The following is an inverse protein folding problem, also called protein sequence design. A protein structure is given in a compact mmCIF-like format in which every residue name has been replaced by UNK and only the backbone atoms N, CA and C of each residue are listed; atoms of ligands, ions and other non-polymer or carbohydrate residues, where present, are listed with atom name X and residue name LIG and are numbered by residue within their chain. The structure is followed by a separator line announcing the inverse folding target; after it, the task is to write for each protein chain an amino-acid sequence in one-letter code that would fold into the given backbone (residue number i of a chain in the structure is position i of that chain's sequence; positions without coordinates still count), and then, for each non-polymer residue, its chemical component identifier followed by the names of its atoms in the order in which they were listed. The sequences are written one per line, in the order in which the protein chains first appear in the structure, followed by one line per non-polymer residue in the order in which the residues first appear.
data_IF_542116062159
#
_entry.id   IF_542116062159
#
_cell.length_a   1.000
_cell.length_b   1.000
_cell.length_c   1.000
_cell.angle_alpha   90.00
_cell.angle_beta   90.00
_cell.angle_gamma   90.00
#
_symmetry.space_group_name_H-M   'P 1'
#
loop_
_entity.id
_entity.type
_entity.pdbx_description
1 polymer ?
#
# COMPACT_ATOMS: atom_id res chain seq x y z
N UNK A 1 -25.62 1.34 -2.10
CA UNK A 1 -25.49 0.03 -1.54
C UNK A 1 -24.86 0.20 -0.54
N UNK A 2 -25.44 -0.80 1.07
CA UNK A 2 -25.32 -0.42 2.17
C UNK A 2 -23.76 -1.93 2.09
N UNK A 3 -22.56 -1.35 2.31
CA UNK A 3 -21.31 -2.53 2.28
C UNK A 3 -22.07 -3.10 4.19
N UNK A 4 -22.43 -4.33 3.71
CA UNK A 4 -22.78 -5.25 4.58
C UNK A 4 -21.67 -5.76 4.69
N UNK A 5 -20.65 -5.74 5.54
CA UNK A 5 -19.82 -6.10 6.71
C UNK A 5 -20.35 -7.25 7.37
N UNK A 6 -19.85 -8.14 6.10
CA UNK A 6 -19.81 -9.44 6.31
C UNK A 6 -19.31 -9.73 7.93
N UNK A 7 -19.74 -10.59 8.92
CA UNK A 7 -19.07 -11.13 9.48
C UNK A 7 -18.18 -12.34 9.39
N UNK A 8 -16.81 -11.61 9.04
CA UNK A 8 -15.80 -12.29 7.88
C UNK A 8 -15.06 -13.26 8.95
N UNK A 9 -14.87 -14.74 9.15
CA UNK A 9 -13.46 -15.43 9.72
C UNK A 9 -12.65 -15.08 9.17
N UNK A 10 -12.21 -15.62 7.87
CA UNK A 10 -11.73 -15.77 7.09
C UNK A 10 -12.01 -15.93 5.91
N UNK A 11 -10.57 -15.66 4.52
CA UNK A 11 -11.12 -15.95 3.10
C UNK A 11 -9.71 -17.19 2.74
N UNK A 12 -10.34 -17.75 1.92
CA UNK A 12 -9.24 -19.18 1.98
C UNK A 12 -9.72 -19.66 -0.03
N UNK A 13 -8.72 -20.10 0.07
CA UNK A 13 -8.62 -21.06 -1.91
C UNK A 13 -9.30 -22.37 -1.69
N UNK A 14 -9.30 -23.06 -0.51
CA UNK A 14 -10.17 -24.18 -0.79
C UNK A 14 -11.16 -24.15 0.48
N UNK A 15 -12.24 -24.94 0.51
CA UNK A 15 -13.14 -25.29 1.43
C UNK A 15 -12.69 -26.07 2.70
N UNK A 16 -11.75 -26.25 2.79
CA UNK A 16 -11.04 -26.68 4.36
C UNK A 16 -10.63 -26.22 4.93
N UNK A 17 -10.85 -25.77 6.35
CA UNK A 17 -10.38 -24.86 7.22
C UNK A 17 -8.96 -25.58 7.68
N UNK A 18 -7.78 -26.37 6.87
CA UNK A 18 -6.86 -26.54 7.44
C UNK A 18 -5.74 -25.99 7.12
N UNK A 19 -5.97 -24.72 6.03
CA UNK A 19 -5.38 -24.18 5.75
C UNK A 19 -4.78 -23.26 7.15
N UNK A 20 -3.51 -22.95 7.50
CA UNK A 20 -3.24 -22.09 8.28
C UNK A 20 -3.66 -20.85 8.36
N UNK A 21 -3.85 -19.47 9.42
CA UNK A 21 -4.05 -18.13 9.29
C UNK A 21 -2.23 -17.78 8.97
N UNK A 22 -2.03 -16.67 8.48
CA UNK A 22 -1.01 -16.45 7.66
C UNK A 22 -0.45 -15.63 8.51
N UNK A 23 0.88 -16.53 9.00
CA UNK A 23 2.04 -15.80 10.12
C UNK A 23 2.22 -14.49 9.92
N UNK A 24 3.07 -14.54 8.61
CA UNK A 24 3.76 -13.23 7.94
C UNK A 24 3.97 -13.73 6.61
N UNK A 25 4.72 -12.37 5.67
CA UNK A 25 5.66 -12.84 4.81
C UNK A 25 5.53 -11.46 3.68
N UNK A 26 6.50 -10.82 3.26
CA UNK A 26 6.87 -9.69 2.30
C UNK A 26 6.59 -9.78 0.77
N UNK A 27 5.86 -8.72 0.17
CA UNK A 27 5.43 -8.47 -0.89
C UNK A 27 6.86 -8.32 -1.63
N UNK A 28 7.80 -7.80 -1.07
CA UNK A 28 8.99 -7.92 -2.15
C UNK A 28 10.78 -8.84 -1.53
N UNK A 29 10.81 -9.68 -1.98
CA UNK A 29 11.89 -10.73 -1.46
C UNK A 29 12.84 -10.64 -2.79
N UNK A 30 14.06 -10.21 -2.13
CA UNK A 30 15.24 -9.82 -3.51
C UNK A 30 15.12 -9.12 -5.00
N UNK A 31 15.14 -9.88 -5.98
CA UNK A 31 15.38 -9.67 -7.33
C UNK A 31 14.59 -8.25 -7.89
N UNK A 32 13.52 -8.41 -7.39
CA UNK A 32 12.87 -6.70 -7.63
C UNK A 32 13.26 -5.10 -6.72
N UNK A 33 14.42 -5.61 -5.91
CA UNK A 33 15.13 -4.55 -5.16
C UNK A 33 15.17 -3.10 -6.18
N UNK A 34 16.15 -3.47 -7.34
CA UNK A 34 16.62 -2.28 -8.18
C UNK A 34 15.55 -1.41 -8.95
N UNK A 35 14.06 -1.95 -9.14
CA UNK A 35 12.98 -1.27 -10.20
C UNK A 35 12.15 -0.48 -8.74
N UNK A 36 12.07 -1.05 -7.70
CA UNK A 36 11.73 -0.13 -6.13
C UNK A 36 11.90 0.62 -5.91
N UNK A 37 13.53 0.61 -5.68
CA UNK A 37 14.19 1.99 -5.35
C UNK A 37 14.22 3.02 -6.05
N UNK A 38 14.16 2.87 -7.38
CA UNK A 38 14.18 3.88 -8.36
C UNK A 38 12.61 4.78 -8.04
N UNK A 39 11.79 4.15 -7.39
CA UNK A 39 10.67 4.42 -6.97
C UNK A 39 10.56 5.85 -5.78
N UNK A 40 11.90 5.77 -4.60
CA UNK A 40 12.06 6.63 -3.47
C UNK A 40 12.01 8.22 -4.12
N UNK A 41 12.64 8.47 -5.40
CA UNK A 41 12.39 9.83 -5.96
C UNK A 41 11.19 10.22 -5.55
N UNK A 42 9.85 9.45 -6.36
CA UNK A 42 8.42 9.69 -6.22
C UNK A 42 8.18 9.74 -4.95
N UNK A 43 8.33 8.88 -3.79
CA UNK A 43 7.90 8.96 -2.59
C UNK A 43 8.73 9.78 -1.65
N UNK A 44 9.54 10.59 -2.46
CA UNK A 44 10.00 12.00 -1.52
C UNK A 44 10.81 11.25 -0.60
N UNK A 45 11.57 10.44 -0.87
CA UNK A 45 12.53 9.30 -0.03
C UNK A 45 14.06 10.02 -1.32
N UNK A 46 15.20 9.76 0.45
CA UNK A 46 16.27 9.82 -0.39
C UNK A 46 16.63 8.56 -1.15
N UNK A 47 17.88 8.54 -1.97
CA UNK A 47 17.73 7.14 -2.26
C UNK A 47 18.63 5.90 -1.21
N UNK A 48 18.52 4.80 -1.47
CA UNK A 48 18.68 4.07 -0.26
C UNK A 48 18.13 4.26 0.94
N UNK A 49 16.65 4.89 1.00
CA UNK A 49 15.83 5.04 2.61
C UNK A 49 14.55 3.99 2.43
N UNK A 50 14.42 3.35 1.05
CA UNK A 50 13.66 2.38 1.13
C UNK A 50 14.00 1.36 1.96
N UNK A 51 13.94 0.76 2.70
CA UNK A 51 13.89 -0.55 3.28
C UNK A 51 12.89 -1.78 3.08
N UNK A 52 13.02 -2.70 2.01
CA UNK A 52 12.73 -3.43 1.81
C UNK A 52 12.44 -4.90 3.28
N UNK A 53 13.19 -4.90 3.90
CA UNK A 53 13.16 -5.55 5.37
C UNK A 53 12.04 -4.37 6.31
N UNK A 54 11.55 -3.28 5.99
CA UNK A 54 11.13 -3.01 6.87
C UNK A 54 9.50 -3.70 7.11
N UNK A 55 8.96 -3.21 8.33
CA UNK A 55 7.41 -3.69 8.60
C UNK A 55 6.25 -3.10 7.68
N UNK A 56 6.94 -2.43 7.14
CA UNK A 56 5.62 -1.37 5.55
C UNK A 56 5.97 -2.58 5.00
N UNK A 57 6.64 -3.37 4.33
CA UNK A 57 6.93 -3.92 3.20
C UNK A 57 6.11 -5.67 3.88
N UNK A 58 5.55 -5.78 5.06
CA UNK A 58 4.84 -7.29 5.57
C UNK A 58 3.52 -7.07 5.88
N UNK A 59 3.45 -8.07 5.09
CA UNK A 59 1.93 -8.86 5.80
C UNK A 59 1.76 -9.91 6.87
N UNK A 60 1.55 -9.51 8.31
CA UNK A 60 1.34 -9.99 9.22
C UNK A 60 -0.08 -10.20 9.31
N UNK A 61 -0.46 -12.07 10.05
CA UNK A 61 -1.73 -11.77 10.32
C UNK A 61 -1.84 -11.79 12.28
N UNK A 62 -0.76 -10.70 12.55
CA UNK A 62 -0.89 -10.59 13.91
C UNK A 62 -2.16 -9.90 14.79
N UNK A 63 -2.40 -10.48 15.41
CA UNK A 63 -3.37 -9.88 16.38
C UNK A 63 -2.66 -8.53 16.97
N UNK A 64 -3.20 -7.25 16.56
CA UNK A 64 -3.37 -6.09 17.35
C UNK A 64 -3.64 -6.35 19.09
N UNK A 65 -2.98 -7.16 20.03
CA UNK A 65 -3.70 -7.01 21.08
C UNK A 65 -3.47 -6.40 22.46
N UNK A 66 -2.35 -5.20 21.89
CA UNK A 66 -2.06 -4.42 22.81
C UNK A 66 -2.79 -3.07 22.63
N UNK A 67 -3.98 -2.72 23.21
CA UNK A 67 -3.86 -1.67 24.18
C UNK A 67 -5.52 -1.46 24.74
N UNK A 68 -6.53 -1.57 23.89
CA UNK A 68 -7.87 -1.85 24.01
C UNK A 68 -8.35 -2.95 23.87
N UNK A 69 -9.21 -3.63 25.19
CA UNK A 69 -9.97 -4.72 25.04
C UNK A 69 -10.98 -5.05 24.41
N UNK A 70 -10.78 -4.16 22.85
CA UNK A 70 -12.30 -4.21 22.32
C UNK A 70 -11.83 -4.90 20.93
N UNK A 71 -11.20 -6.62 20.92
CA UNK A 71 -10.77 -7.16 19.70
C UNK A 71 -11.59 -6.88 18.55
N UNK A 72 -11.67 -6.37 17.54
CA UNK A 72 -12.01 -6.82 16.19
C UNK A 72 -11.15 -6.90 15.71
N UNK A 73 -11.48 -8.45 15.24
CA UNK A 73 -11.19 -9.37 14.29
C UNK A 73 -10.62 -9.08 12.76
N UNK A 74 -9.64 -8.13 12.62
CA UNK A 74 -9.27 -7.70 11.43
C UNK A 74 -8.40 -8.81 10.71
N UNK A 75 -7.37 -8.98 11.35
CA UNK A 75 -6.11 -9.56 10.48
C UNK A 75 -6.09 -10.76 10.75
N UNK A 76 -7.25 -11.93 11.36
CA UNK A 76 -7.30 -13.33 10.75
C UNK A 76 -8.07 -13.90 9.75
N UNK A 77 -8.36 -12.19 8.64
CA UNK A 77 -8.79 -12.70 7.53
C UNK A 77 -8.11 -13.47 6.41
N UNK A 78 -7.02 -13.29 6.32
CA UNK A 78 -6.27 -13.87 4.94
C UNK A 78 -5.73 -15.23 5.85
N UNK A 79 -5.70 -15.74 4.84
CA UNK A 79 -5.26 -17.76 4.93
C UNK A 79 -3.97 -17.74 4.00
N UNK A 80 -2.87 -18.48 4.46
CA UNK A 80 -1.67 -18.80 3.88
C UNK A 80 -1.80 -18.62 2.71
N UNK A 81 -3.03 -19.72 2.04
CA UNK A 81 -2.79 -19.97 0.45
C UNK A 81 -3.95 -18.40 -0.49
N UNK A 82 -3.98 -17.84 1.15
CA UNK A 82 -4.24 -16.10 0.08
C UNK A 82 -2.94 -15.91 -0.06
N UNK A 83 -1.97 -15.65 0.66
CA UNK A 83 -0.66 -15.33 1.07
C UNK A 83 -0.60 -15.75 -0.23
N UNK A 84 0.06 -16.72 -0.51
CA UNK A 84 0.58 -17.74 -1.86
C UNK A 84 0.16 -17.04 -3.53
N UNK A 85 -1.28 -16.99 -3.31
CA UNK A 85 -1.65 -16.44 -4.44
C UNK A 85 -1.21 -14.70 -4.99
N UNK A 86 -1.02 -14.16 -3.66
CA UNK A 86 -0.29 -12.58 -3.30
C UNK A 86 1.12 -12.99 -4.19
N UNK A 87 1.68 -13.48 -3.33
CA UNK A 87 3.50 -13.94 -3.77
C UNK A 87 3.44 -14.09 -5.26
N UNK A 88 2.66 -15.28 -5.34
CA UNK A 88 2.38 -15.95 -6.71
C UNK A 88 2.25 -14.77 -8.11
N UNK A 89 1.63 -13.62 -8.00
CA UNK A 89 1.02 -13.02 -8.44
C UNK A 89 -0.22 -13.20 -9.09
N UNK A 90 -1.27 -14.23 -8.43
CA UNK A 90 -2.21 -14.23 -9.06
C UNK A 90 -3.45 -13.35 -8.60
N UNK A 91 -3.61 -13.11 -7.55
CA UNK A 91 -4.73 -11.86 -6.99
C UNK A 91 -3.14 -10.66 -6.11
N UNK A 92 -3.54 -9.42 -6.93
CA UNK A 92 -3.03 -8.27 -6.95
C UNK A 92 -3.82 -7.72 -5.66
N UNK A 93 -2.98 -6.43 -4.47
CA UNK A 93 -4.32 -6.28 -3.47
C UNK A 93 -3.71 -4.38 -3.99
N UNK A 94 -5.22 -4.23 -4.18
CA UNK A 94 -5.16 -2.33 -4.87
C UNK A 94 -5.37 -1.32 -3.99
N UNK A 95 -5.03 -1.03 -2.98
CA UNK A 95 -5.52 -0.24 -2.28
C UNK A 95 -6.71 1.31 -2.50
N UNK A 96 -7.94 1.16 -1.78
CA UNK A 96 -8.69 2.13 -2.28
C UNK A 96 -8.35 3.20 -3.18
N UNK A 97 -9.78 3.86 -3.38
CA UNK A 97 -9.37 5.13 -4.65
C UNK A 97 -8.94 6.11 -3.80
N UNK A 98 -8.99 6.69 -2.61
CA UNK A 98 -8.59 7.66 -1.61
C UNK A 98 -6.91 7.52 -1.22
N UNK A 99 -6.79 6.28 -1.06
CA UNK A 99 -5.01 5.98 -0.91
C UNK A 99 -4.76 6.15 -2.00
N UNK A 100 -5.02 5.66 -3.48
CA UNK A 100 -4.48 6.04 -4.51
C UNK A 100 -4.34 7.13 -5.15
N UNK A 101 -5.48 8.16 -4.86
CA UNK A 101 -5.55 9.29 -4.93
C UNK A 101 -4.34 10.08 -4.53
N UNK A 102 -3.92 9.79 -2.73
CA UNK A 102 -3.46 10.34 -2.33
C UNK A 102 -1.87 9.94 -2.68
N UNK A 103 -1.70 8.62 -2.84
CA UNK A 103 -0.09 8.47 -3.21
C UNK A 103 0.08 9.28 -4.57
N UNK A 104 -0.95 9.19 -5.75
CA UNK A 104 -0.81 10.13 -7.23
C UNK A 104 -0.27 10.95 -6.72
N UNK A 105 -0.75 12.05 -5.97
CA UNK A 105 -1.00 13.34 -5.37
C UNK A 105 0.43 14.06 -4.81
N UNK A 106 0.59 12.84 -4.20
CA UNK A 106 2.55 13.29 -3.60
C UNK A 106 3.34 12.62 -5.00
N UNK A 107 3.30 11.87 -5.47
CA UNK A 107 3.62 11.06 -6.69
C UNK A 107 4.23 12.74 -7.89
N UNK A 108 2.93 13.43 -8.05
CA UNK A 108 3.01 14.18 -8.78
C UNK A 108 3.23 15.70 -8.66
N UNK A 109 3.41 15.78 -6.90
CA UNK A 109 4.42 17.16 -6.30
C UNK A 109 5.52 16.99 -5.91
N UNK A 110 6.39 15.34 -5.74
CA UNK A 110 7.21 15.78 -5.72
C UNK A 110 8.11 15.59 -6.45
N UNK A 111 7.75 15.32 -7.95
CA UNK A 111 8.01 15.54 -9.54
C UNK A 111 8.55 17.25 -9.59
N UNK A 112 8.12 17.87 -8.88
CA UNK A 112 8.31 19.14 -9.72
C UNK A 112 9.22 19.94 -8.51
N UNK A 113 9.70 18.74 -7.63
CA UNK A 113 10.44 19.89 -6.55
C UNK A 113 11.79 19.30 -6.44
N UNK A 114 12.68 19.56 -5.46
CA UNK A 114 14.08 19.58 -5.55
C UNK A 114 13.89 18.81 -4.21
N UNK A 115 15.03 18.20 -4.07
CA UNK A 115 15.01 16.76 -3.06
C UNK A 115 14.40 16.75 -1.95
N UNK A 116 15.41 18.09 -1.72
CA UNK A 116 15.03 18.50 0.02
C UNK A 116 13.66 19.07 0.30
N UNK A 117 12.47 19.32 -0.94
CA UNK A 117 11.42 19.82 -0.61
C UNK A 117 10.26 18.94 -0.59
N UNK A 118 10.83 17.74 -1.07
CA UNK A 118 9.68 16.95 -1.60
C UNK A 118 8.99 16.38 0.01
N UNK A 119 7.84 15.66 -0.27
CA UNK A 119 6.80 15.20 0.73
C UNK A 119 7.29 13.58 0.58
N UNK A 120 7.53 13.12 1.85
CA UNK A 120 7.79 11.45 2.59
C UNK A 120 6.29 11.08 1.81
N UNK A 121 6.23 10.11 1.46
CA UNK A 121 4.90 9.57 1.09
C UNK A 121 4.33 8.39 2.72
N UNK A 122 5.34 8.64 3.39
CA UNK A 122 5.14 7.84 4.64
C UNK A 122 4.59 8.74 5.76
N UNK A 123 4.82 9.95 5.06
CA UNK A 123 4.41 11.17 5.86
C UNK A 123 2.34 11.32 5.72
N UNK A 124 2.33 10.87 4.24
CA UNK A 124 1.07 11.60 3.79
C UNK A 124 0.58 10.54 3.81
N UNK A 125 0.47 9.25 4.11
CA UNK A 125 -0.09 7.57 4.12
C UNK A 125 1.12 7.14 5.75
N UNK A 126 0.76 7.46 6.77
CA UNK A 126 1.42 6.81 8.13
C UNK A 126 1.31 5.25 7.91
N UNK A 127 2.10 4.82 8.74
CA UNK A 127 2.29 2.85 9.16
C UNK A 127 1.04 2.84 9.54
N UNK A 128 0.16 2.09 9.11
CA UNK A 128 -1.59 1.87 9.59
C UNK A 128 -2.02 0.06 9.15
N UNK A 129 -2.92 -0.06 9.34
CA UNK A 129 -4.10 -0.54 8.28
C UNK A 129 -4.66 0.26 6.97
N UNK A 130 -4.59 -0.47 6.51
CA UNK A 130 -5.57 -0.12 4.91
C UNK A 130 -6.14 -0.87 4.24
N UNK A 131 -7.35 -0.49 3.75
CA UNK A 131 -8.16 -1.47 3.17
C UNK A 131 -8.29 -1.53 1.76
N UNK A 132 -7.97 -2.89 0.99
CA UNK A 132 -7.54 -2.90 -0.17
C UNK A 132 -8.21 -4.32 -0.61
N UNK A 133 -8.74 -4.08 -2.04
CA UNK A 133 -9.12 -5.06 -2.58
C UNK A 133 -8.77 -5.56 -3.08
N UNK A 134 -8.57 -6.99 -3.75
CA UNK A 134 -8.14 -8.67 -4.13
C UNK A 134 -9.01 -8.75 -5.49
N UNK A 135 -7.67 -8.47 -6.57
CA UNK A 135 -8.27 -8.20 -7.78
C UNK A 135 -7.38 -9.42 -8.50
N UNK A 136 -7.87 -10.46 -8.84
CA UNK A 136 -7.38 -11.67 -9.89
C UNK A 136 -6.81 -10.52 -10.95
N UNK A 137 -5.05 -10.98 -10.86
CA UNK A 137 -4.49 -10.67 -12.11
C UNK A 137 -4.61 -11.60 -13.53
N UNK A 138 -5.34 -13.00 -13.61
CA UNK A 138 -5.62 -13.82 -14.16
C UNK A 138 -7.31 -13.20 -14.93
N UNK A 139 -7.54 -13.57 -15.85
CA UNK A 139 -8.78 -13.60 -16.83
C UNK A 139 -9.67 -14.82 -16.26
N UNK A 140 -9.60 -15.69 -15.83
CA UNK A 140 -10.03 -16.64 -15.03
C UNK A 140 -9.18 -16.51 -13.21
N UNK A 141 -10.45 -15.91 -12.46
CA UNK A 141 -10.22 -15.73 -10.92
C UNK A 141 -9.85 -17.33 -10.17
N UNK A 142 -9.20 -17.36 -9.15
CA UNK A 142 -9.19 -18.01 -8.44
C UNK A 142 -10.43 -18.47 -7.85
N UNK A 143 -10.54 -19.78 -7.53
CA UNK A 143 -11.91 -19.77 -6.55
C UNK A 143 -11.34 -18.98 -5.32
N UNK A 144 -12.33 -18.63 -4.65
CA UNK A 144 -12.23 -18.01 -2.83
C UNK A 144 -13.35 -18.20 -2.43
N UNK A 145 -13.04 -18.54 -1.29
CA UNK A 145 -14.42 -19.14 -0.29
C UNK A 145 -14.22 -18.09 1.02
N UNK A 146 -15.41 -17.90 1.64
CA UNK A 146 -15.12 -16.96 2.58
C UNK A 146 -15.58 -18.12 4.12
N UNK A 147 -15.28 -17.77 5.16
CA UNK A 147 -15.32 -18.88 6.06
C UNK A 147 -16.44 -17.88 7.10
N UNK A 148 -17.30 -18.14 7.32
CA UNK A 148 -17.99 -16.87 8.16
C UNK A 148 -17.88 -17.47 10.22
N UNK A 149 -17.92 -16.41 11.06
CA UNK A 149 -17.69 -16.81 12.58
C UNK A 149 -18.58 -17.76 12.95
N UNK A 150 -20.02 -17.98 12.91
CA UNK A 150 -20.96 -18.41 13.48
C UNK A 150 -20.91 -19.73 12.67
N UNK A 151 -20.59 -20.28 11.62
CA UNK A 151 -20.92 -21.59 10.95
C UNK A 151 -19.80 -22.46 10.72
N UNK A 152 -18.88 -21.78 10.68
CA UNK A 152 -17.67 -22.35 9.92
C UNK A 152 -17.67 -23.12 8.27
N UNK A 153 -18.79 -22.67 7.65
CA UNK A 153 -19.55 -22.94 6.73
C UNK A 153 -18.50 -22.80 5.42
N UNK A 154 -18.01 -23.01 4.66
CA UNK A 154 -17.14 -22.24 3.54
C UNK A 154 -18.25 -21.73 2.91
N UNK A 155 -18.32 -20.96 2.45
CA UNK A 155 -18.99 -19.92 1.31
C UNK A 155 -18.28 -19.89 -0.03
N UNK A 156 -18.17 -20.10 -1.39
CA UNK A 156 -17.76 -19.98 -2.62
C UNK A 156 -18.32 -18.27 -2.68
N UNK A 157 -17.17 -17.46 -2.77
CA UNK A 157 -17.39 -15.85 -3.07
C UNK A 157 -16.82 -15.84 -4.84
N UNK A 158 -17.86 -14.99 -5.48
CA UNK A 158 -18.04 -15.13 -6.94
C UNK A 158 -16.93 -13.62 -7.25
N UNK A 159 -16.16 -13.82 -7.47
CA UNK A 159 -15.77 -12.91 -7.91
C UNK A 159 -15.89 -11.91 -9.27
N UNK A 160 -16.63 -10.95 -9.20
CA UNK A 160 -17.70 -10.81 -10.41
C UNK A 160 -17.12 -8.79 -10.19
N UNK A 161 -16.28 -8.68 -11.50
CA UNK A 161 -15.82 -7.10 -11.45
C UNK A 161 -17.37 -6.14 -11.38
N UNK A 162 -17.05 -5.07 -11.23
CA UNK A 162 -16.19 -4.47 -10.28
C UNK A 162 -16.03 -4.58 -8.93
N UNK A 163 -16.86 -5.56 -8.35
CA UNK A 163 -16.94 -5.98 -6.84
C UNK A 163 -15.92 -6.92 -6.29
N UNK A 164 -14.93 -6.23 -6.29
CA UNK A 164 -13.44 -7.09 -5.53
C UNK A 164 -13.90 -7.74 -4.03
N UNK A 165 -13.52 -9.01 -3.16
CA UNK A 165 -13.82 -8.53 -1.76
C UNK A 165 -12.44 -7.40 -1.14
N UNK A 166 -12.82 -6.85 -0.05
CA UNK A 166 -11.96 -5.79 0.48
C UNK A 166 -11.21 -6.73 1.39
N UNK A 167 -10.27 -6.09 1.97
CA UNK A 167 -9.12 -7.10 3.24
C UNK A 167 -8.94 -5.50 3.33
N UNK A 168 -8.37 -5.69 5.41
CA UNK A 168 -7.86 -5.04 5.81
C UNK A 168 -6.30 -5.28 6.21
N UNK A 169 -5.31 -5.04 5.50
CA UNK A 169 -3.75 -5.47 6.11
C UNK A 169 -2.95 -4.76 6.77
N UNK A 170 -1.71 -4.81 7.26
CA UNK A 170 -0.39 -3.96 7.52
C UNK A 170 0.26 -3.53 6.63
N UNK A 171 0.10 -3.94 6.12
CA UNK A 171 0.99 -3.56 4.47
C UNK A 171 1.17 -2.02 3.82
N UNK A 172 1.98 -1.49 3.52
CA UNK A 172 2.17 -0.09 2.95
C UNK A 172 1.45 0.18 2.01
N UNK A 173 0.67 1.01 1.55
CA UNK A 173 0.09 0.80 0.24
C UNK A 173 0.97 1.11 -0.76
N UNK A 174 1.85 1.73 -0.81
CA UNK A 174 2.81 2.04 -1.73
C UNK A 174 3.30 0.58 -2.22
N UNK A 175 3.96 -0.46 -1.38
CA UNK A 175 4.45 -1.31 -1.53
C UNK A 175 3.05 -2.57 -2.34
N UNK A 176 1.91 -2.44 -2.20
CA UNK A 176 1.08 -2.98 -2.46
C UNK A 176 0.42 -2.18 -4.00
N UNK A 177 0.67 -1.23 -4.33
CA UNK A 177 0.41 -0.37 -5.39
C UNK A 177 1.98 -0.83 -6.52
N UNK A 178 2.90 -0.77 -6.23
CA UNK A 178 3.68 -1.37 -6.96
C UNK A 178 3.89 -2.84 -7.02
N UNK A 179 3.55 -3.73 -6.62
CA UNK A 179 3.00 -5.14 -6.34
C UNK A 179 2.10 -5.36 -7.26
N UNK A 180 0.63 -4.86 -6.99
CA UNK A 180 -0.06 -4.96 -8.26
C UNK A 180 0.13 -4.71 -9.76
N UNK A 181 0.51 -3.24 -9.44
CA UNK A 181 1.16 -2.33 -11.00
C UNK A 181 1.75 -3.17 -11.80
N UNK A 182 2.40 -4.03 -11.12
CA UNK A 182 3.12 -4.83 -12.12
C UNK A 182 2.85 -5.92 -13.46
N UNK A 183 1.98 -6.00 -12.27
CA UNK A 183 1.06 -7.28 -13.24
C UNK A 183 -0.41 -7.08 -14.17
N UNK A 184 -1.01 -5.86 -13.20
CA UNK A 184 -2.50 -5.46 -13.68
C UNK A 184 -2.27 -4.73 -15.16
N UNK A 185 -0.40 -4.38 -15.63
CA UNK A 185 0.17 -3.59 -16.38
C UNK A 185 0.47 -4.02 -17.38
N UNK A 186 0.52 -5.74 -17.19
CA UNK A 186 1.18 -6.51 -18.44
C UNK A 186 -0.01 -7.35 -18.91
N UNK A 187 -1.36 -7.84 -18.46
CA UNK A 187 -2.23 -8.22 -18.97
C UNK A 187 -3.65 -7.16 -19.14
N UNK A 188 -2.96 -6.34 -19.42
CA UNK A 188 -4.28 -5.01 -19.92
C UNK A 188 -5.28 -5.38 -19.70
N UNK A 189 -5.37 -5.05 -18.07
CA UNK A 189 -6.97 -4.87 -17.76
C UNK A 189 -7.69 -3.78 -17.91
N UNK A 190 -7.69 -3.25 -19.06
CA UNK A 190 -8.10 -1.76 -18.91
C UNK A 190 -9.54 -1.38 -18.92
N UNK A 191 -10.02 -2.29 -18.16
CA UNK A 191 -11.54 -2.17 -18.05
C UNK A 191 -11.54 -1.95 -16.35
N UNK A 192 -10.70 -2.44 -15.83
CA UNK A 192 -10.40 -1.87 -14.30
C UNK A 192 -10.38 -0.51 -14.16
N UNK A 193 -11.35 0.01 -12.73
CA UNK A 193 -11.57 1.58 -13.07
C UNK A 193 -10.30 2.12 -12.18
N UNK A 194 -9.47 1.10 -11.53
CA UNK A 194 -8.06 1.83 -10.84
C UNK A 194 -6.83 1.67 -12.19
N UNK A 195 -7.23 0.70 -13.06
CA UNK A 195 -6.41 0.47 -14.34
C UNK A 195 -5.82 2.21 -14.91
N UNK A 196 -6.20 2.61 -14.97
CA UNK A 196 -6.15 4.30 -15.15
C UNK A 196 -5.20 5.24 -14.43
N UNK A 197 -5.78 4.91 -13.05
CA UNK A 197 -5.06 5.41 -11.40
C UNK A 197 -3.76 4.46 -11.42
N UNK A 198 -4.10 3.18 -11.83
CA UNK A 198 -2.13 2.50 -11.92
C UNK A 198 -1.02 3.15 -13.04
N UNK A 199 -1.56 3.02 -13.91
CA UNK A 199 -1.47 3.51 -15.50
C UNK A 199 -0.86 4.97 -15.23
N UNK A 200 -1.07 5.35 -14.64
CA UNK A 200 -0.62 7.01 -14.34
C UNK A 200 0.15 6.91 -13.10
N UNK A 201 0.40 6.33 -12.72
CA UNK A 201 0.95 6.53 -10.95
C UNK A 201 2.29 5.90 -12.01
N UNK A 202 2.19 4.33 -12.15
CA UNK A 202 3.54 3.84 -13.13
C UNK A 202 4.03 4.89 -14.26
N UNK A 203 3.00 5.38 -14.93
CA UNK A 203 3.67 6.49 -15.97
C UNK A 203 4.35 7.70 -15.46
N UNK A 204 4.05 7.95 -14.51
CA UNK A 204 4.65 8.73 -13.39
C UNK A 204 5.93 8.54 -13.15
N UNK A 205 5.81 7.13 -12.67
CA UNK A 205 7.19 6.68 -11.96
C UNK A 205 8.03 6.25 -13.23
N UNK A 206 7.74 5.87 -14.80
CA UNK A 206 8.78 5.71 -15.91
C UNK A 206 9.18 6.84 -16.64
N UNK A 207 8.68 8.11 -16.03
CA UNK A 207 8.92 9.74 -16.17
C UNK A 207 10.25 9.40 -15.75
N UNK A 208 11.43 10.50 -16.16
CA UNK A 208 12.39 11.03 -16.16
C UNK A 208 12.76 10.91 -14.78
N UNK A 209 13.56 9.60 -14.18
CA UNK A 209 14.14 9.67 -13.01
C UNK A 209 15.82 10.41 -13.25
N UNK A 210 15.87 11.08 -11.95
CA UNK A 210 16.95 11.62 -12.30
C UNK A 210 18.18 10.48 -12.39
N UNK A 211 19.36 11.40 -12.74
CA UNK A 211 20.80 10.35 -12.90
C UNK A 211 20.94 9.48 -11.95
N UNK A 212 20.85 10.40 -10.79
CA UNK A 212 21.08 9.93 -9.48
C UNK A 212 20.29 9.16 -8.45
N UNK A 213 19.02 8.84 -8.87
CA UNK A 213 18.40 8.09 -8.78
C UNK A 213 18.28 6.21 -9.15
N UNK A 214 18.72 6.62 -10.59
CA UNK A 214 18.31 5.16 -11.36
C UNK A 214 19.44 4.22 -10.85
N UNK A 215 19.24 3.13 -10.51
CA UNK A 215 19.92 1.88 -9.72
C UNK A 215 21.02 2.11 -10.91
N UNK A 216 22.30 1.86 -10.35
CA UNK A 216 23.79 1.68 -10.91
C UNK A 216 23.62 -0.24 -10.48
N UNK A 217 23.36 -0.49 -11.58
CA UNK A 217 23.21 -2.59 -11.25
C UNK A 217 23.94 -2.78 -9.91
N UNK A 218 23.62 -3.34 -9.19
CA UNK A 218 24.61 -4.06 -8.24
C UNK A 218 25.57 -4.76 -9.16
N UNK A 219 27.51 -3.70 -8.51
CA UNK A 219 28.18 -4.24 -9.43
C UNK A 219 28.18 -5.49 -9.16
N UNK A 220 28.21 -6.33 -9.97
CA UNK A 220 28.73 -7.92 -9.49
C UNK A 220 29.85 -8.14 -9.50
N UNK A 221 30.17 -9.13 -8.89
CA UNK A 221 31.82 -9.51 -7.82
C UNK A 221 32.62 -9.38 -9.49
N UNK A 222 32.33 -9.78 -10.08
CA UNK A 222 33.28 -10.24 -11.31
C UNK A 222 33.08 -8.52 -11.86
N UNK A 223 32.98 -7.69 -11.58
CA UNK A 223 33.05 -5.88 -11.93
C UNK A 223 34.15 -5.25 -11.18
N UNK A 224 33.67 -6.12 -9.87
CA UNK A 224 34.21 -5.44 -8.71
C UNK A 224 36.31 -6.22 -8.66
N UNK A 225 35.82 -7.53 -9.24
CA UNK A 225 37.24 -8.40 -9.36
C UNK A 225 38.51 -7.50 -10.83
N UNK A 226 37.05 -7.09 -11.36
CA UNK A 226 38.24 -6.88 -12.70
C UNK A 226 38.69 -5.04 -12.53
N UNK A 227 38.11 -4.85 -11.24
CA UNK A 227 38.91 -3.50 -10.80
C UNK A 227 39.95 -3.53 -9.92
N UNK A 228 39.91 -4.51 -8.77
CA UNK A 228 41.18 -4.59 -7.85
C UNK A 228 41.76 -5.94 -8.13
N UNK A 229 42.56 -6.09 -9.04
CA UNK A 229 43.91 -7.15 -8.81
C UNK A 229 44.98 -6.15 -8.55
N UNK A 230 45.00 -6.22 -7.12
CA UNK A 230 46.11 -6.18 -6.90
C UNK A 230 46.33 -6.80 -5.48
N UNK A 231 46.52 -8.24 -5.04
CA UNK A 231 47.23 -8.48 -3.79
C UNK A 231 46.72 -8.00 -3.05
N UNK A 232 46.15 -9.29 -1.53
CA UNK A 232 46.05 -9.45 -0.66
C UNK A 232 45.24 -10.35 -0.22
N UNK A 233 45.08 -12.13 0.52
CA UNK A 233 44.16 -12.55 1.08
C UNK A 233 43.73 -12.28 2.05
N UNK A 234 42.40 -12.24 2.50
CA UNK A 234 41.84 -11.82 4.40
C UNK A 234 40.52 -12.72 3.95
N UNK A 235 40.40 -13.61 4.60
CA UNK A 235 39.21 -14.03 4.89
C UNK A 235 37.91 -13.50 4.86
N UNK A 236 36.81 -13.55 4.15
CA UNK A 236 35.48 -12.92 4.38
C UNK A 236 34.71 -14.05 5.91
N UNK A 237 34.82 -12.65 7.02
CA UNK A 237 33.61 -13.68 8.05
C UNK A 237 32.55 -12.73 7.17
N UNK A 238 31.19 -13.24 7.49
CA UNK A 238 30.11 -12.93 6.86
C UNK A 238 29.99 -11.82 8.12
N UNK A 239 29.36 -10.60 8.03
CA UNK A 239 29.21 -9.72 8.94
C UNK A 239 27.70 -9.56 8.35
N UNK A 240 26.98 -10.21 9.68
CA UNK A 240 25.22 -10.28 9.44
C UNK A 240 24.74 -8.74 9.80
N UNK A 241 24.90 -7.97 8.90
CA UNK A 241 24.21 -6.64 8.97
C UNK A 241 22.62 -6.86 9.73
N UNK A 242 22.78 -6.66 11.32
CA UNK A 242 22.09 -6.59 12.41
C UNK A 242 20.90 -5.68 12.40
N UNK A 243 19.77 -6.19 11.26
CA UNK A 243 18.56 -5.54 11.07
C UNK A 243 17.53 -5.01 12.16
N UNK A 244 18.07 -5.42 13.60
CA UNK A 244 17.17 -4.62 14.68
C UNK A 244 18.11 -3.06 14.86
N UNK A 245 18.69 -2.79 14.48
CA UNK A 245 19.34 -1.19 14.72
C UNK A 245 18.90 -0.47 14.10
N UNK A 246 18.31 -1.06 12.56
CA UNK A 246 17.24 0.14 11.44
C UNK A 246 16.13 0.16 12.39
N UNK A 247 15.71 -1.40 12.82
CA UNK A 247 13.85 -1.37 12.84
C UNK A 247 13.72 -0.07 14.37
N UNK A 248 15.11 -0.20 15.32
CA UNK A 248 14.67 0.26 16.51
C UNK A 248 14.75 1.91 15.74
N UNK A 249 15.75 2.16 14.96
CA UNK A 249 15.51 3.93 14.41
C UNK A 249 14.40 4.26 13.65
N UNK A 250 13.42 3.23 13.41
CA UNK A 250 12.33 3.59 12.52
C UNK A 250 11.00 3.67 13.89
N UNK A 251 11.42 2.83 14.98
CA UNK A 251 10.30 3.00 16.13
C UNK A 251 10.49 4.20 16.60
N UNK A 252 11.71 4.99 17.01
CA UNK A 252 12.02 5.69 17.93
C UNK A 252 11.21 6.89 17.02
N UNK A 253 11.81 7.04 15.48
CA UNK A 253 10.68 8.33 14.74
C UNK A 253 9.57 8.55 14.75
N UNK A 254 8.81 6.87 14.43
CA UNK A 254 7.21 6.69 14.72
C UNK A 254 7.11 7.51 16.33
N UNK A 255 7.48 7.02 17.58
CA UNK A 255 7.68 7.22 18.96
C UNK A 255 7.55 8.93 18.73
N UNK A 256 8.76 9.55 18.31
CA UNK A 256 8.73 10.94 18.38
C UNK A 256 7.69 12.03 17.75
N UNK A 257 7.18 11.37 16.60
CA UNK A 257 5.98 12.10 16.20
C UNK A 257 4.75 11.78 16.24
N UNK A 258 3.91 10.85 17.08
CA UNK A 258 3.32 10.91 18.24
C UNK A 258 2.78 11.87 19.45
N UNK A 259 4.22 12.45 19.83
CA UNK A 259 4.22 13.40 20.92
C UNK A 259 3.79 14.76 21.17
N UNK A 260 3.53 15.34 19.56
CA UNK A 260 3.45 16.64 19.20
C UNK A 260 1.84 16.52 19.50
N UNK A 261 1.51 16.97 20.48
CA UNK A 261 0.42 17.69 21.37
C UNK A 261 -0.07 18.68 20.38
N UNK A 262 -1.12 18.91 19.46
CA UNK A 262 -2.06 19.23 18.60
C UNK A 262 -2.04 21.18 19.68
N UNK A 263 -1.43 21.75 19.67
CA UNK A 263 -2.17 22.79 20.46
C UNK A 263 -3.43 23.35 20.36
N UNK A 264 -4.26 23.06 21.60
CA UNK A 264 -5.82 23.54 21.77
C UNK A 264 -6.47 24.38 20.85
N UNK A 265 -7.18 24.29 20.01
CA UNK A 265 -7.39 25.39 19.32
C UNK A 265 -8.91 25.93 20.12
N UNK A 266 -8.72 27.21 20.67
CA UNK A 266 -9.39 28.17 21.43
C UNK A 266 -10.72 28.36 20.34
N UNK A 267 -12.36 27.59 21.06
CA UNK A 267 -13.13 27.71 20.46
C UNK A 267 -13.81 29.08 20.33
N UNK A 268 -13.32 30.33 19.48
CA UNK A 268 -14.11 31.31 18.85
C UNK A 268 -15.31 30.58 18.78
N UNK A 269 -16.64 31.13 19.74
CA UNK A 269 -17.72 31.42 19.28
C UNK A 269 -17.78 32.41 18.11
N UNK A 270 -18.72 32.01 17.01
CA UNK A 270 -19.21 32.96 16.01
C UNK A 270 -20.55 33.03 16.70
N UNK A 271 -21.34 34.37 17.12
CA UNK A 271 -22.88 34.94 17.07
C UNK A 271 -23.09 34.86 15.84
N UNK A 272 -23.89 33.65 15.39
CA UNK A 272 -24.72 34.53 13.84
C UNK A 272 -25.55 35.15 14.19
N UNK A 273 -26.03 36.30 13.76
CA UNK A 273 -27.00 36.86 13.78
C UNK A 273 -28.01 37.03 12.76
N UNK A 274 -29.39 36.39 12.63
CA UNK A 274 -30.20 36.19 12.33
C UNK A 274 -30.78 37.33 11.60
N UNK A 275 -30.72 37.21 9.98
CA UNK A 275 -31.28 38.97 9.46
C UNK A 275 -32.14 38.65 7.97
N UNK A 276 -33.32 38.46 8.03
CA UNK A 276 -34.18 38.73 7.35
C UNK A 276 -34.28 38.13 6.02
N UNK A 277 -35.31 38.12 4.96
CA UNK A 277 -36.09 37.29 4.35
C UNK A 277 -35.51 38.16 3.14
N UNK A 278 -35.02 37.25 1.87
CA UNK A 278 -35.33 37.84 0.08
C UNK A 278 -36.63 38.00 -0.10
N UNK A 279 -37.30 39.00 -0.54
CA UNK A 279 -38.29 39.02 -1.37
C UNK A 279 -38.17 38.35 -2.65
N UNK A 280 -38.77 37.27 -3.07
CA UNK A 280 -39.31 36.91 -4.49
C UNK A 280 -39.61 38.38 -5.86
N UNK A 281 -38.75 38.16 -6.68
CA UNK A 281 -39.29 38.89 -7.72
C UNK A 281 -39.49 38.08 -8.91
N UNK A 282 -40.78 37.97 -9.26
CA UNK A 282 -41.22 37.34 -10.64
C UNK A 282 -40.73 38.33 -11.85
N UNK A 283 -39.90 37.61 -12.95
CA UNK A 283 -40.17 38.16 -13.90
C UNK A 283 -40.86 37.61 -14.86
N UNK A 284 -41.47 38.76 -15.74
CA UNK A 284 -42.53 37.91 -16.81
C UNK A 284 -42.07 36.87 -18.23
N UNK A 285 -42.60 36.09 -18.58
CA UNK A 285 -42.33 35.46 -19.76
C UNK A 285 -42.74 36.63 -20.73
N UNK A 286 -41.35 36.93 -21.43
CA UNK A 286 -41.89 37.59 -22.88
C UNK A 286 -42.09 36.43 -23.76
N UNK A 287 -43.33 36.03 -24.74
CA UNK A 287 -43.14 35.77 -25.87
C UNK A 287 -42.75 36.48 -27.24
N UNK A 288 -42.12 36.17 -27.79
CA UNK A 288 -41.75 36.30 -29.55
C UNK A 288 -41.94 35.55 -30.10
N UNK A 289 -43.01 35.29 -31.28
CA UNK A 289 -42.07 34.59 -32.77
C UNK A 289 -42.10 32.89 -32.79
#
# INVERSE_FOLDING_TARGET
MNSVFLDLKALSTCTDSDSPPIQSFRLFTGLFFCAITELEFYWGLEKGELDLWSPLNRISGNVLSDAIGFILYSTNLVRADIGRLILSWELALVPTDEVLRTILYVAKDNRKRDIDQRRNCFEALPPGEYEYSLVPVQKIPPSLFLIKDHTNSPEKLDIIPPHYPRVKLNVHPVFAVVHGAWQLLQDIHEDLPFFDMMSRVTTAYCALIPREFRARRPRTREDQQSAESDDSGNTIEEDDYSSEEEAIRIYSWLESTTTTSVPAVEQVSETIEDDSPIKSRRHPLVKDV
#
